data_IF_509782070652
#
_entry.id   IF_509782070652
#
_cell.length_a   1.000
_cell.length_b   1.000
_cell.length_c   1.000
_cell.angle_alpha   90.00
_cell.angle_beta   90.00
_cell.angle_gamma   90.00
#
_symmetry.space_group_name_H-M   'P 1'
#
loop_
_entity.id
_entity.type
_entity.pdbx_description
1 polymer ?
#
# COMPACT_ATOMS: atom_id res chain seq x y z
N UNK A 1 -18.27 4.05 -0.46
CA UNK A 1 -17.50 3.84 1.02
C UNK A 1 -16.39 3.27 1.14
N UNK A 2 -15.52 4.72 1.31
CA UNK A 2 -14.15 4.23 1.19
C UNK A 2 -13.57 2.61 1.93
N UNK A 3 -12.51 2.16 0.67
CA UNK A 3 -12.27 0.83 0.78
C UNK A 3 -10.81 0.94 1.38
N UNK A 4 -10.62 0.15 2.61
CA UNK A 4 -9.11 0.32 3.95
C UNK A 4 -8.57 -0.67 3.64
N UNK A 5 -7.88 -0.77 3.26
CA UNK A 5 -6.88 -1.87 2.35
C UNK A 5 -5.36 -2.26 3.12
N UNK A 6 -4.50 -3.18 3.39
CA UNK A 6 -2.92 -2.55 3.82
C UNK A 6 -2.88 -3.73 2.97
N UNK A 7 -0.85 -3.37 2.43
CA UNK A 7 -0.30 -4.25 2.03
C UNK A 7 1.26 -3.95 3.05
N UNK A 8 1.89 -5.50 3.12
CA UNK A 8 2.91 -5.56 3.89
C UNK A 8 3.80 -6.52 3.34
N UNK A 9 4.92 -6.72 3.58
CA UNK A 9 6.03 -7.91 3.04
C UNK A 9 6.06 -9.00 4.07
N UNK A 10 5.98 -10.29 3.41
CA UNK A 10 6.36 -11.42 4.13
C UNK A 10 7.22 -11.56 4.54
N UNK A 11 7.76 -11.79 6.27
CA UNK A 11 8.65 -12.26 6.56
C UNK A 11 9.71 -13.57 6.08
N UNK A 12 8.93 -14.14 5.24
CA UNK A 12 9.29 -15.44 5.13
C UNK A 12 10.54 -15.21 3.83
N UNK A 13 9.67 -14.19 2.64
CA UNK A 13 10.31 -14.38 1.14
C UNK A 13 10.26 -13.10 0.73
N UNK A 14 9.97 -11.89 1.76
CA UNK A 14 9.72 -10.60 1.34
C UNK A 14 8.97 -10.11 0.35
N UNK A 15 8.05 -11.11 0.01
CA UNK A 15 7.23 -10.58 -0.88
C UNK A 15 5.74 -10.25 -0.41
N UNK A 16 5.15 -9.23 -1.16
CA UNK A 16 4.05 -8.07 -0.66
C UNK A 16 2.54 -9.31 -0.58
N UNK A 17 1.89 -9.18 0.58
CA UNK A 17 0.82 -9.14 0.44
C UNK A 17 0.08 -8.31 0.78
N UNK A 18 -1.21 -8.59 0.62
CA UNK A 18 -2.38 -7.50 0.49
C UNK A 18 -3.76 -8.26 1.30
N UNK A 19 -4.65 -7.30 2.16
CA UNK A 19 -5.41 -7.54 3.02
C UNK A 19 -5.61 -6.79 3.87
N UNK A 20 -6.17 -7.02 5.40
CA UNK A 20 -6.18 -6.47 6.51
C UNK A 20 -5.48 -6.83 7.18
N UNK A 21 -5.05 -5.90 8.44
CA UNK A 21 -3.94 -6.36 9.30
C UNK A 21 -4.57 -6.36 10.71
N UNK A 22 -3.56 -7.38 11.43
CA UNK A 22 -3.86 -6.93 12.45
C UNK A 22 -2.48 -7.65 13.80
N UNK A 23 -2.20 -7.43 14.74
CA UNK A 23 -0.99 -7.37 15.99
C UNK A 23 -2.06 -9.07 16.42
N UNK A 24 -1.08 -9.98 17.04
CA UNK A 24 -1.58 -10.82 17.97
C UNK A 24 0.40 -11.32 19.16
N UNK A 25 0.40 -11.30 20.23
CA UNK A 25 1.33 -11.62 20.52
C UNK A 25 2.97 -10.87 20.25
N UNK A 26 2.87 -9.72 20.00
CA UNK A 26 3.76 -9.06 19.32
C UNK A 26 4.26 -9.12 17.85
N UNK A 27 3.05 -10.18 17.24
CA UNK A 27 3.59 -9.79 15.74
C UNK A 27 2.44 -9.92 14.74
N UNK A 28 3.10 -9.07 13.72
CA UNK A 28 2.07 -8.21 12.90
C UNK A 28 1.42 -9.37 11.64
N UNK A 29 0.15 -9.73 11.33
CA UNK A 29 -0.27 -10.48 9.74
C UNK A 29 -0.71 -9.76 9.28
N UNK A 30 -0.95 -10.18 8.23
CA UNK A 30 -1.89 -9.84 7.09
C UNK A 30 -3.14 -11.31 6.83
N UNK A 31 -4.04 -10.53 6.70
CA UNK A 31 -5.13 -11.48 6.19
C UNK A 31 -5.59 -11.20 5.00
N UNK A 32 -5.51 -12.38 4.24
CA UNK A 32 -6.08 -12.11 3.04
C UNK A 32 -6.95 -12.94 1.89
N UNK A 33 -7.99 -12.36 2.08
CA UNK A 33 -9.36 -13.12 1.68
C UNK A 33 -9.35 -13.54 0.02
N UNK A 34 -9.59 -14.52 0.16
CA UNK A 34 -9.12 -15.48 -0.97
C UNK A 34 -11.09 -16.45 -1.77
N UNK A 35 -11.56 -15.85 -0.93
CA UNK A 35 -13.18 -16.31 -0.90
C UNK A 35 -13.14 -16.43 -2.41
N UNK A 36 -12.74 -15.73 -3.44
CA UNK A 36 -12.97 -15.95 -5.19
C UNK A 36 -12.70 -16.64 -5.63
N UNK A 37 -11.75 -17.39 -5.05
CA UNK A 37 -10.74 -18.88 -5.58
C UNK A 37 -11.39 -20.20 -5.18
N UNK A 38 -12.77 -19.67 -4.16
CA UNK A 38 -12.97 -21.21 -3.94
C UNK A 38 -14.46 -20.85 -3.32
N UNK A 39 -15.31 -22.21 -3.83
CA UNK A 39 -16.71 -22.11 -2.92
C UNK A 39 -16.29 -22.01 -1.54
N UNK A 40 -15.21 -22.21 -0.94
CA UNK A 40 -15.48 -22.04 0.50
C UNK A 40 -14.55 -20.45 0.68
N UNK A 41 -15.49 -19.94 2.13
CA UNK A 41 -14.53 -18.98 2.41
C UNK A 41 -13.16 -18.87 2.86
N UNK A 42 -12.05 -18.76 2.30
CA UNK A 42 -10.79 -19.27 2.93
C UNK A 42 -10.13 -17.30 3.08
N UNK A 43 -9.41 -17.34 4.69
CA UNK A 43 -8.55 -16.22 4.44
C UNK A 43 -7.39 -17.07 5.16
N UNK A 44 -6.60 -16.33 4.01
CA UNK A 44 -4.63 -16.83 4.39
C UNK A 44 -4.50 -15.67 5.34
N UNK A 45 -3.62 -16.32 5.99
CA UNK A 45 -2.86 -15.51 6.78
C UNK A 45 -1.12 -15.32 6.96
N UNK A 46 -0.97 -14.49 6.71
CA UNK A 46 0.79 -14.27 6.57
C UNK A 46 1.40 -13.37 7.61
N UNK A 47 2.73 -13.78 8.35
CA UNK A 47 3.12 -13.29 9.22
C UNK A 47 3.87 -11.74 8.43
N UNK A 48 4.11 -10.87 8.74
CA UNK A 48 4.75 -9.66 8.15
C UNK A 48 5.45 -8.46 8.64
N UNK A 49 6.34 -8.02 8.24
CA UNK A 49 7.02 -7.23 8.38
C UNK A 49 6.87 -5.87 8.97
N UNK A 50 6.53 -5.49 10.65
CA UNK A 50 5.17 -4.60 10.80
C UNK A 50 6.04 -3.21 9.77
N UNK A 51 7.61 -3.23 9.43
CA UNK A 51 7.90 -1.91 9.45
C UNK A 51 7.57 -1.92 7.96
N UNK A 52 6.83 -2.28 6.90
CA UNK A 52 6.24 -2.25 6.07
C UNK A 52 5.01 -2.43 5.61
N UNK A 53 3.94 -1.85 6.76
CA UNK A 53 2.47 -1.86 6.54
C UNK A 53 2.52 -0.48 5.42
N UNK A 54 1.71 -0.50 4.62
CA UNK A 54 1.26 0.74 4.04
C UNK A 54 -0.46 0.55 3.51
N UNK A 55 -0.55 2.03 3.74
CA UNK A 55 -1.72 1.95 3.97
C UNK A 55 -2.21 2.51 2.43
N UNK A 56 -3.14 1.47 1.72
CA UNK A 56 -4.33 2.37 0.88
C UNK A 56 -4.81 3.81 0.60
N UNK A 57 -3.89 4.54 -0.52
CA UNK A 57 -4.55 5.77 -0.18
C UNK A 57 -5.93 6.30 -0.82
N UNK A 58 -6.71 5.04 -1.18
CA UNK A 58 -8.10 5.18 -1.82
C UNK A 58 -8.06 5.29 -3.46
N UNK A 59 -7.15 5.80 -4.38
CA UNK A 59 -6.79 6.33 -5.79
C UNK A 59 -5.94 5.40 -6.03
N UNK A 60 -6.21 5.03 -7.22
CA UNK A 60 -5.73 4.34 -8.55
C UNK A 60 -5.05 5.10 -9.51
N UNK A 61 -3.80 4.96 -9.91
CA UNK A 61 -3.13 5.23 -10.75
C UNK A 61 -3.77 5.36 -12.43
N UNK A 62 -2.93 5.84 -13.26
CA UNK A 62 -3.54 5.77 -14.82
C UNK A 62 -3.88 5.08 -14.98
N UNK A 63 -3.35 3.34 -15.06
CA UNK A 63 -3.42 1.89 -15.22
C UNK A 63 -3.73 1.34 -14.31
N UNK A 64 -4.60 1.62 -13.33
CA UNK A 64 -5.51 1.44 -12.67
C UNK A 64 -4.92 0.51 -11.51
N UNK A 65 -4.11 0.92 -11.60
CA UNK A 65 -3.04 0.11 -10.24
C UNK A 65 -2.78 0.55 -8.82
N UNK A 66 -3.63 0.21 -7.65
CA UNK A 66 -3.86 1.04 -6.41
C UNK A 66 -2.26 1.63 -6.04
N UNK A 67 -2.92 2.70 -5.15
CA UNK A 67 -1.57 3.36 -4.55
C UNK A 67 -1.85 3.48 -3.33
N UNK A 68 -0.51 2.76 -2.98
CA UNK A 68 -0.57 2.80 -1.20
C UNK A 68 0.75 3.63 -1.02
N UNK A 69 0.60 4.06 0.82
CA UNK A 69 1.62 4.71 1.24
C UNK A 69 2.51 4.19 1.15
N UNK A 70 3.93 4.77 1.02
CA UNK A 70 5.20 4.33 0.72
C UNK A 70 5.68 4.06 -0.95
N UNK A 71 4.22 4.31 -2.24
CA UNK A 71 4.61 3.83 -3.45
C UNK A 71 5.60 5.11 -4.02
N UNK A 72 6.46 4.76 -4.76
CA UNK A 72 6.90 6.05 -5.54
C UNK A 72 6.25 6.00 -7.07
N UNK A 73 5.79 7.38 -7.39
CA UNK A 73 5.04 7.68 -7.91
C UNK A 73 5.72 8.91 -9.48
N UNK A 74 5.48 8.45 -10.59
CA UNK A 74 5.89 10.14 -11.16
C UNK A 74 4.22 10.47 -12.36
N UNK A 75 4.45 11.33 -12.39
CA UNK A 75 3.24 12.31 -13.02
C UNK A 75 4.06 13.08 -14.47
N UNK A 76 5.47 12.60 -14.66
CA UNK A 76 5.97 12.58 -15.86
C UNK A 76 6.69 14.20 -15.84
N UNK A 77 6.32 14.80 -14.60
CA UNK A 77 7.24 16.26 -14.47
C UNK A 77 7.63 15.84 -12.75
N UNK A 78 7.18 15.04 -12.18
CA UNK A 78 8.13 14.72 -10.51
C UNK A 78 7.81 13.35 -10.36
N UNK A 79 9.04 13.13 -9.88
CA UNK A 79 9.17 11.65 -9.06
C UNK A 79 9.52 12.04 -7.11
N UNK A 80 8.20 11.15 -6.58
CA UNK A 80 8.14 10.83 -5.39
C UNK A 80 7.73 9.86 -4.85
N UNK A 81 7.91 9.90 -3.57
CA UNK A 81 7.15 8.96 -2.32
C UNK A 81 5.80 9.14 -2.41
N UNK A 82 5.08 8.65 -2.17
CA UNK A 82 3.89 8.94 -1.59
C UNK A 82 3.87 8.33 0.18
N UNK A 83 3.51 9.89 1.15
CA UNK A 83 4.05 9.44 2.21
C UNK A 83 2.37 10.14 3.08
N UNK A 84 2.59 9.78 4.23
CA UNK A 84 1.12 10.07 5.39
C UNK A 84 2.00 11.18 6.54
N UNK A 85 0.76 12.80 5.94
CA UNK A 85 1.69 13.53 6.98
C UNK A 85 0.66 14.15 7.86
N UNK A 86 1.30 13.89 9.12
CA UNK A 86 0.26 14.18 10.42
C UNK A 86 0.32 15.45 10.44
N UNK A 87 0.71 16.61 10.06
CA UNK A 87 0.52 17.75 10.40
C UNK A 87 -0.62 18.50 9.26
N UNK A 88 -0.92 16.96 7.94
CA UNK A 88 -1.78 17.85 6.98
C UNK A 88 -3.02 16.68 7.26
N UNK A 89 -2.91 16.02 8.22
CA UNK A 89 -3.92 14.67 8.34
C UNK A 89 -4.39 14.24 6.71
N UNK A 90 -2.85 14.27 5.89
CA UNK A 90 -3.38 13.73 4.62
C UNK A 90 -2.23 12.72 3.96
N UNK A 91 -2.26 12.19 2.91
CA UNK A 91 -1.39 11.54 2.13
C UNK A 91 -0.84 12.69 1.29
N UNK A 92 0.49 12.55 0.85
CA UNK A 92 1.37 13.93 0.57
C UNK A 92 2.34 13.30 -0.59
N UNK A 93 2.52 13.28 -1.75
CA UNK A 93 3.22 13.62 -2.83
C UNK A 93 4.30 14.08 -2.75
N UNK A 94 5.88 14.00 -2.27
CA UNK A 94 6.37 14.61 -1.83
C UNK A 94 6.04 15.85 -0.31
N UNK A 95 6.26 16.90 -0.62
CA UNK A 95 6.18 18.42 0.23
C UNK A 95 4.91 18.38 -0.12
N UNK A 96 4.15 17.91 -0.78
CA UNK A 96 2.30 19.01 -0.71
C UNK A 96 1.36 17.59 -0.77
N UNK A 97 -0.02 18.40 -0.84
CA UNK A 97 -1.02 17.13 -0.51
C UNK A 97 -1.38 16.47 -2.08
N UNK A 98 -1.72 14.97 -1.73
CA UNK A 98 -1.99 14.45 -2.87
C UNK A 98 -3.38 15.05 -3.51
N UNK A 99 -4.23 15.84 -2.74
CA UNK A 99 -5.06 16.58 -3.20
C UNK A 99 -4.96 17.18 -4.64
N UNK A 100 -3.46 17.24 -4.71
CA UNK A 100 -3.13 18.60 -5.27
C UNK A 100 -3.17 18.22 -6.80
N UNK A 101 -2.42 16.48 -7.03
CA UNK A 101 -1.77 15.99 -7.96
C UNK A 101 -2.88 15.12 -8.41
N UNK A 102 -4.06 14.98 -9.71
CA UNK A 102 -4.94 14.06 -10.15
C UNK A 102 -4.16 12.79 -10.35
N UNK A 103 -4.76 11.62 -10.09
CA UNK A 103 -4.03 10.91 -9.84
C UNK A 103 -3.90 9.63 -11.39
N UNK A 104 -4.88 10.24 -11.83
CA UNK A 104 -4.93 9.40 -13.25
C UNK A 104 -3.66 10.10 -13.78
N UNK A 105 -2.99 10.90 -13.95
CA UNK A 105 -1.77 10.97 -14.32
C UNK A 105 -0.76 10.63 -13.78
N UNK A 106 -0.65 9.94 -12.76
CA UNK A 106 0.62 9.16 -12.03
C UNK A 106 0.90 7.72 -12.41
N UNK A 107 1.91 7.36 -12.26
CA UNK A 107 2.37 6.36 -12.22
C UNK A 107 3.31 5.72 -11.72
N UNK A 108 2.52 4.36 -10.70
CA UNK A 108 3.39 3.58 -9.65
C UNK A 108 4.29 3.01 -10.42
N UNK A 109 5.89 3.79 -10.00
CA UNK A 109 6.52 2.98 -10.06
C UNK A 109 7.60 2.19 -9.29
N UNK A 110 7.49 1.91 -8.40
CA UNK A 110 8.26 1.29 -7.01
C UNK A 110 7.45 1.22 -6.05
N UNK A 111 8.60 0.78 -4.66
CA UNK A 111 7.86 1.36 -3.40
C UNK A 111 9.66 1.38 -2.43
N UNK A 112 9.11 2.51 -1.34
CA UNK A 112 10.20 2.85 -1.28
C UNK A 112 11.10 1.39 -0.05
N UNK A 113 9.95 0.71 -0.05
CA UNK A 113 10.33 -0.88 0.56
C UNK A 113 11.09 -2.03 -0.15
N UNK A 114 10.98 -1.77 -1.57
CA UNK A 114 11.39 -2.61 -2.32
C UNK A 114 12.81 -2.03 -3.18
N UNK A 115 13.82 -2.32 -2.12
CA UNK A 115 15.30 -1.98 -2.28
C UNK A 115 16.21 -2.17 -3.47
N UNK A 116 17.04 -1.84 -4.55
CA UNK A 116 17.83 -2.17 -5.30
C UNK A 116 18.77 -2.69 -4.44
N UNK A 117 19.58 -3.52 -5.67
CA UNK A 117 20.99 -4.18 -4.93
C UNK A 117 22.10 -3.24 -5.69
#
# INVERSE_FOLDING_TARGET
MREIKFKAKRLDNNSWVFGYFYEENGNTYIIENRQKESMLNRNVTYEVDPSTICLFTGLKDKNGTPIYEGDIVTDDVRKGAINWNSKFSAFCFGNASLYYFPSENMVVIGNTFDKEK
#
